data_IF_266407758166
#
_entry.id   IF_266407758166
#
_cell.length_a   1.000
_cell.length_b   1.000
_cell.length_c   1.000
_cell.angle_alpha   90.00
_cell.angle_beta   90.00
_cell.angle_gamma   90.00
#
_symmetry.space_group_name_H-M   'P 1'
#
loop_
_entity.id
_entity.type
_entity.pdbx_description
1 polymer ?
#
# COMPACT_ATOMS: atom_id res chain seq x y z
N UNK A 1 1.89 7.13 -6.95
CA UNK A 1 2.52 5.60 -7.23
C UNK A 1 1.39 4.33 -6.39
N UNK A 2 1.39 3.37 -7.22
CA UNK A 2 0.95 2.48 -7.12
C UNK A 2 1.43 1.34 -6.46
N UNK A 3 1.83 0.69 -5.72
CA UNK A 3 3.12 -0.67 -4.87
C UNK A 3 1.58 -2.04 -4.48
N UNK A 4 2.41 -3.29 -5.32
CA UNK A 4 1.62 -4.38 -4.98
C UNK A 4 2.62 -5.15 -4.53
N UNK A 5 2.56 -5.81 -3.14
CA UNK A 5 3.31 -6.56 -2.73
C UNK A 5 3.01 -8.16 -2.92
N UNK A 6 3.55 -9.15 -3.51
CA UNK A 6 3.35 -10.40 -3.80
C UNK A 6 4.58 -11.33 -3.22
N UNK A 7 4.15 -12.29 -2.23
CA UNK A 7 5.37 -13.12 -1.02
C UNK A 7 5.79 -14.58 -2.27
N UNK A 8 5.55 -14.71 -3.78
CA UNK A 8 5.78 -15.53 -4.43
C UNK A 8 6.14 -14.53 -5.74
N UNK A 9 6.62 -13.50 -5.60
CA UNK A 9 7.22 -12.13 -6.79
C UNK A 9 8.48 -11.94 -6.59
N UNK A 10 9.16 -12.18 -7.12
CA UNK A 10 10.73 -11.46 -6.74
C UNK A 10 11.00 -9.93 -7.30
N UNK A 11 9.78 -9.45 -7.49
CA UNK A 11 10.00 -8.40 -8.04
C UNK A 11 8.33 -7.67 -7.04
N UNK A 12 8.56 -6.89 -6.11
CA UNK A 12 7.40 -6.22 -5.60
C UNK A 12 6.97 -5.25 -6.97
N UNK A 13 5.36 -4.98 -7.02
CA UNK A 13 5.46 -4.19 -8.25
C UNK A 13 5.05 -3.17 -7.64
N UNK A 14 5.81 -1.98 -8.32
CA UNK A 14 5.76 -0.59 -7.94
C UNK A 14 5.51 -0.24 -9.26
N UNK A 15 4.32 0.69 -9.26
CA UNK A 15 3.86 1.56 -10.77
C UNK A 15 3.42 3.04 -10.47
N UNK A 16 4.20 3.57 -10.96
CA UNK A 16 3.44 5.26 -11.19
C UNK A 16 2.33 5.09 -12.88
N UNK A 17 1.36 5.38 -11.94
CA UNK A 17 0.08 5.05 -12.93
C UNK A 17 -0.36 6.50 -13.68
N UNK A 18 -0.41 6.96 -14.66
CA UNK A 18 -1.41 8.13 -15.32
C UNK A 18 -2.78 7.85 -15.42
N UNK A 19 -3.51 8.57 -14.61
CA UNK A 19 -4.75 8.37 -14.19
C UNK A 19 -5.55 10.07 -14.45
N UNK A 20 -6.87 10.21 -14.74
CA UNK A 20 -7.48 11.62 -14.14
C UNK A 20 -8.40 11.14 -13.12
N UNK A 21 -8.55 9.41 -12.89
CA UNK A 21 -9.09 9.84 -11.00
C UNK A 21 -8.32 10.25 -9.81
N UNK A 22 -8.84 10.86 -9.32
CA UNK A 22 -8.27 11.39 -7.67
C UNK A 22 -8.32 10.47 -7.30
N UNK A 23 -7.13 10.08 -6.23
CA UNK A 23 -7.07 8.87 -5.62
C UNK A 23 -6.28 9.68 -4.29
N UNK A 24 -6.76 9.07 -2.52
CA UNK A 24 -6.81 9.48 -2.01
C UNK A 24 -4.84 8.40 -1.58
N UNK A 25 -4.01 9.19 -0.63
CA UNK A 25 -3.02 8.32 -0.34
C UNK A 25 -3.88 7.38 0.85
N UNK A 26 -2.91 6.22 0.61
CA UNK A 26 -3.74 5.26 1.71
C UNK A 26 -4.72 4.10 0.98
N UNK A 27 -5.70 4.73 -0.10
CA UNK A 27 -6.57 3.75 -0.64
C UNK A 27 -6.07 2.90 -1.60
N UNK A 28 -6.98 1.25 -1.03
CA UNK A 28 -6.95 0.59 -2.00
C UNK A 28 -7.58 0.78 -3.44
N UNK A 29 -6.68 0.30 -5.01
CA UNK A 29 -7.39 -0.12 -5.82
C UNK A 29 -7.45 -1.28 -6.81
N UNK A 30 -7.87 -1.05 -7.74
CA UNK A 30 -7.89 -1.82 -8.90
C UNK A 30 -7.45 -1.39 -9.84
N UNK A 31 -6.83 -1.83 -10.95
CA UNK A 31 -6.41 -0.87 -11.81
C UNK A 31 -6.48 -1.96 -13.11
N UNK A 32 -7.15 -1.24 -14.25
CA UNK A 32 -7.14 -2.30 -15.24
C UNK A 32 -6.33 -1.53 -16.56
N UNK A 33 -4.74 -1.66 -16.84
CA UNK A 33 -4.29 -0.99 -17.65
C UNK A 33 -4.46 -0.52 -19.09
N UNK A 34 -4.03 0.40 -19.19
CA UNK A 34 -4.59 1.18 -20.90
C UNK A 34 -3.21 1.05 -21.78
N UNK A 35 -2.83 -0.63 -22.30
CA UNK A 35 -1.66 -0.44 -23.32
C UNK A 35 -0.72 -1.45 -22.64
N UNK A 36 0.85 -1.07 -22.82
CA UNK A 36 1.64 -1.62 -22.47
C UNK A 36 2.25 -1.04 -20.84
N UNK A 37 3.08 -1.51 -20.47
CA UNK A 37 3.58 -1.43 -19.13
C UNK A 37 5.35 -1.01 -19.34
N UNK A 38 5.67 0.16 -19.16
CA UNK A 38 7.11 0.71 -19.50
C UNK A 38 8.14 -0.18 -18.76
N UNK A 39 9.44 -0.99 -19.37
CA UNK A 39 9.96 -1.04 -18.57
C UNK A 39 10.88 -0.48 -17.65
N UNK A 40 10.62 0.17 -16.43
CA UNK A 40 11.64 0.67 -15.79
C UNK A 40 10.87 -0.05 -14.14
N UNK A 41 11.62 0.38 -12.97
CA UNK A 41 11.92 0.23 -11.86
C UNK A 41 11.67 1.50 -10.95
N UNK A 42 10.66 2.20 -10.44
CA UNK A 42 9.42 1.61 -10.78
C UNK A 42 8.59 1.88 -11.97
N UNK A 43 8.22 1.26 -12.73
CA UNK A 43 7.42 1.05 -13.88
C UNK A 43 6.15 2.18 -14.51
N UNK A 44 6.16 2.23 -15.29
CA UNK A 44 5.48 3.35 -15.90
C UNK A 44 3.80 2.96 -16.76
N UNK A 45 2.74 2.82 -16.02
CA UNK A 45 1.92 2.73 -16.92
C UNK A 45 0.36 3.98 -17.25
N UNK A 46 -0.29 3.62 -17.84
CA UNK A 46 -1.60 4.46 -17.39
C UNK A 46 -2.77 3.16 -17.55
N UNK A 47 -3.78 4.43 -16.86
CA UNK A 47 -4.72 3.60 -16.32
C UNK A 47 -6.41 3.28 -17.11
N UNK A 48 -6.68 2.43 -17.83
CA UNK A 48 -8.17 2.58 -18.39
C UNK A 48 -9.03 2.89 -17.50
N UNK A 49 -8.80 1.80 -16.54
CA UNK A 49 -9.94 2.15 -14.89
C UNK A 49 -9.27 2.07 -13.85
N UNK A 50 -9.87 2.77 -13.08
CA UNK A 50 -9.57 2.07 -11.73
C UNK A 50 -10.74 2.06 -10.73
N UNK A 51 -11.03 1.55 -9.90
CA UNK A 51 -11.79 0.80 -9.17
C UNK A 51 -11.19 1.10 -7.66
N UNK A 52 -12.20 2.26 -6.77
CA UNK A 52 -11.74 2.19 -5.26
C UNK A 52 -12.02 0.86 -4.84
N UNK A 53 -11.19 0.25 -3.90
CA UNK A 53 -11.83 -0.75 -2.71
C UNK A 53 -12.18 -0.37 -1.70
N UNK A 54 -13.33 -0.64 -1.35
CA UNK A 54 -14.03 -0.09 -0.09
C UNK A 54 -13.21 -1.27 0.52
N UNK A 55 -12.48 -1.06 1.93
CA UNK A 55 -11.91 -1.63 2.82
C UNK A 55 -12.94 -1.80 3.73
N UNK A 56 -12.99 -3.00 4.49
CA UNK A 56 -13.67 -3.14 5.91
C UNK A 56 -13.37 -2.37 6.89
N UNK A 57 -14.00 -1.51 7.65
CA UNK A 57 -13.53 -0.85 9.56
C UNK A 57 -14.17 -1.88 10.29
N UNK A 58 -13.20 -2.91 11.35
CA UNK A 58 -13.07 -3.31 12.48
C UNK A 58 -14.72 -2.47 13.14
N UNK A 59 -15.55 -3.40 13.53
CA UNK A 59 -16.85 -2.23 14.27
C UNK A 59 -16.11 -1.69 15.99
N UNK A 60 -15.27 -2.33 16.29
CA UNK A 60 -14.62 -1.81 17.81
C UNK A 60 -13.41 -0.97 17.01
N UNK A 61 -12.91 -0.58 15.74
CA UNK A 61 -12.00 0.53 15.45
C UNK A 61 -12.33 1.79 15.18
N UNK A 62 -11.98 2.85 15.46
CA UNK A 62 -11.95 4.27 15.37
C UNK A 62 -10.92 4.58 14.24
N UNK A 63 -10.24 3.89 13.66
CA UNK A 63 -9.70 3.58 12.14
C UNK A 63 -10.29 2.93 11.36
N UNK A 64 -9.76 3.48 9.90
CA UNK A 64 -10.64 2.89 8.92
C UNK A 64 -8.59 2.32 8.62
N UNK A 65 -8.86 0.91 7.54
CA UNK A 65 -7.17 0.60 7.18
C UNK A 65 -6.49 1.59 6.31
N UNK A 66 -7.32 2.76 5.53
CA UNK A 66 -6.53 3.78 5.27
C UNK A 66 -6.15 4.50 5.93
N UNK A 67 -6.60 5.23 7.39
CA UNK A 67 -6.18 6.01 7.90
C UNK A 67 -4.52 5.53 8.74
N UNK A 68 -4.89 4.40 8.94
CA UNK A 68 -3.86 3.33 9.41
C UNK A 68 -2.60 3.05 8.46
N UNK A 69 -2.97 3.10 7.41
CA UNK A 69 -1.72 3.27 6.50
C UNK A 69 -0.96 4.20 6.08
N UNK A 70 -2.30 5.54 6.66
CA UNK A 70 -1.28 7.31 6.30
C UNK A 70 -0.57 7.28 7.53
N UNK A 71 -0.79 6.74 8.51
CA UNK A 71 -0.04 7.24 10.05
C UNK A 71 1.44 6.40 9.40
N UNK A 72 0.38 4.78 9.15
CA UNK A 72 2.39 4.01 8.67
C UNK A 72 3.01 4.76 7.69
N UNK A 73 2.59 5.55 7.28
CA UNK A 73 3.63 6.12 5.54
C UNK A 73 4.50 7.23 6.98
N UNK A 74 3.58 8.07 7.73
CA UNK A 74 3.91 9.10 8.30
C UNK A 74 5.00 9.10 9.67
N UNK A 75 4.71 7.91 10.35
CA UNK A 75 5.42 7.29 10.60
C UNK A 75 6.95 6.70 10.04
N UNK A 76 7.13 6.20 8.91
CA UNK A 76 8.43 5.95 7.86
C UNK A 76 7.94 6.52 6.82
N UNK A 77 8.47 8.01 7.41
CA UNK A 77 8.81 8.92 6.34
C UNK A 77 9.94 9.08 5.28
N UNK A 78 10.65 8.27 5.76
CA UNK A 78 12.10 7.84 5.18
C UNK A 78 12.16 6.56 3.92
N UNK A 79 11.21 6.52 4.27
CA UNK A 79 10.68 5.17 3.24
C UNK A 79 11.13 5.42 1.64
N UNK A 80 12.22 5.24 0.80
CA UNK A 80 11.71 5.35 -1.01
C UNK A 80 10.76 4.91 -1.06
N UNK A 81 10.75 3.51 -1.41
CA UNK A 81 9.45 2.86 -2.07
C UNK A 81 8.81 1.78 -1.44
N UNK A 82 7.16 2.45 -0.24
CA UNK A 82 6.77 1.79 0.40
C UNK A 82 5.73 0.84 0.17
N UNK A 83 6.26 -0.43 0.65
CA UNK A 83 5.36 -1.30 0.38
C UNK A 83 4.51 -1.59 1.67
N UNK A 84 3.14 -1.93 1.35
CA UNK A 84 2.62 -2.53 2.61
C UNK A 84 2.16 -4.31 2.30
N UNK A 85 3.40 -4.90 3.44
CA UNK A 85 3.35 -6.39 3.34
C UNK A 85 1.85 -7.15 4.15
N UNK A 86 1.79 -6.48 5.27
CA UNK A 86 0.52 -6.93 5.63
C UNK A 86 -0.21 -6.15 6.62
N UNK A 87 -1.48 -6.18 6.31
CA UNK A 87 -2.08 -5.49 7.63
C UNK A 87 -3.29 -6.12 8.32
N UNK A 88 -3.09 -6.01 10.10
CA UNK A 88 -3.91 -6.48 10.96
C UNK A 88 -4.42 -6.12 11.94
N UNK A 89 -6.49 -6.46 11.74
CA UNK A 89 -6.08 -5.69 13.37
C UNK A 89 -6.54 -7.29 14.30
N UNK A 90 -6.57 -6.59 15.23
CA UNK A 90 -6.99 -7.64 17.00
C UNK A 90 -7.71 -6.95 17.74
N UNK A 91 -8.74 -7.28 17.27
CA UNK A 91 -10.17 -6.82 17.89
C UNK A 91 -9.72 -7.07 20.14
N UNK A 92 -9.32 -8.32 20.04
CA UNK A 92 -8.92 -9.09 21.79
C UNK A 92 -7.66 -7.32 22.24
N UNK A 93 -7.14 -6.81 21.36
CA UNK A 93 -6.45 -5.62 21.79
C UNK A 93 -6.55 -4.73 21.59
N UNK A 94 -7.49 -4.20 20.61
CA UNK A 94 -7.78 -2.98 19.75
C UNK A 94 -7.09 -2.54 18.98
N UNK A 95 -6.23 -3.07 18.18
CA UNK A 95 -4.93 -2.74 17.93
C UNK A 95 -4.39 -3.03 16.22
N UNK A 96 -4.29 -2.12 15.37
CA UNK A 96 -3.83 -2.61 14.29
C UNK A 96 -2.12 -2.99 14.18
N UNK A 97 -1.57 -3.92 13.45
CA UNK A 97 -0.17 -3.62 12.60
C UNK A 97 -0.15 -3.80 11.46
N UNK A 98 0.96 -3.13 11.08
CA UNK A 98 1.13 -3.29 9.81
C UNK A 98 2.78 -3.73 9.88
N UNK A 99 3.07 -4.51 8.72
CA UNK A 99 4.38 -4.59 8.28
C UNK A 99 4.37 -4.26 7.13
N UNK A 100 5.71 -3.09 7.27
CA UNK A 100 6.59 -2.70 5.75
C UNK A 100 7.53 -3.14 5.13
N UNK A 101 7.77 -2.87 3.90
CA UNK A 101 9.00 -2.61 3.31
C UNK A 101 9.01 -1.68 2.59
N UNK A 102 10.94 -1.18 2.46
CA UNK A 102 11.06 -0.50 1.64
C UNK A 102 11.84 -1.08 0.15
N UNK A 103 11.42 -1.31 -1.06
CA UNK A 103 11.91 -1.86 -2.15
C UNK A 103 12.77 -1.59 -2.85
N UNK A 104 13.60 0.24 -2.25
CA UNK A 104 14.73 0.49 -2.46
C UNK A 104 15.82 0.43 -1.83
N UNK A 105 15.50 -0.15 -0.81
CA UNK A 105 16.56 -0.84 0.48
C UNK A 105 17.25 -2.16 0.01
N UNK A 106 18.81 -2.06 -0.18
CA UNK A 106 19.53 -3.12 -0.53
C UNK A 106 19.28 -4.34 0.84
N UNK A 107 18.92 -4.30 2.12
CA UNK A 107 18.33 -4.94 3.25
C UNK A 107 16.66 -4.69 2.75
N UNK A 108 16.32 -6.20 2.60
CA UNK A 108 14.63 -6.49 2.86
C UNK A 108 14.38 -6.61 4.15
N UNK A 109 14.29 -5.73 5.57
CA UNK A 109 14.09 -5.98 6.75
C UNK A 109 12.23 -5.41 6.51
N UNK A 110 11.56 -6.28 7.22
CA UNK A 110 10.16 -6.13 7.80
C UNK A 110 10.23 -5.21 9.27
N UNK A 111 9.68 -3.83 8.53
CA UNK A 111 9.62 -2.91 9.59
C UNK A 111 7.98 -2.89 9.77
N UNK A 112 7.81 -3.03 11.25
CA UNK A 112 6.76 -3.99 12.42
C UNK A 112 5.95 -1.62 12.86
N UNK A 113 4.83 -1.60 12.49
CA UNK A 113 4.30 -0.36 13.11
C UNK A 113 2.98 -0.97 13.91
N UNK A 114 2.69 -0.03 14.82
CA UNK A 114 1.30 -0.75 15.62
C UNK A 114 0.40 0.27 16.39
N UNK A 115 -0.67 0.52 15.95
CA UNK A 115 -1.46 1.72 16.11
C UNK A 115 -2.77 1.22 17.05
N UNK A 116 -2.88 2.02 17.64
CA UNK A 116 -4.38 1.87 18.74
C UNK A 116 -5.24 1.94 17.54
N UNK A 117 -6.41 1.04 17.89
CA UNK A 117 -7.66 1.05 16.85
C UNK A 117 -8.59 2.32 16.90
#
# INVERSE_FOLDING_TARGET
>A
MVTHYDEQSELNDAIWIRTKKNIALGQKVSIELDGGIETSYPAQASAKNIDIIKTEQPETSRLTQQEVIIRTLDHFNTIGLPFVKSIHYSEAKNVWTVVMLDGQSDVVEDMEFTIEG
#
